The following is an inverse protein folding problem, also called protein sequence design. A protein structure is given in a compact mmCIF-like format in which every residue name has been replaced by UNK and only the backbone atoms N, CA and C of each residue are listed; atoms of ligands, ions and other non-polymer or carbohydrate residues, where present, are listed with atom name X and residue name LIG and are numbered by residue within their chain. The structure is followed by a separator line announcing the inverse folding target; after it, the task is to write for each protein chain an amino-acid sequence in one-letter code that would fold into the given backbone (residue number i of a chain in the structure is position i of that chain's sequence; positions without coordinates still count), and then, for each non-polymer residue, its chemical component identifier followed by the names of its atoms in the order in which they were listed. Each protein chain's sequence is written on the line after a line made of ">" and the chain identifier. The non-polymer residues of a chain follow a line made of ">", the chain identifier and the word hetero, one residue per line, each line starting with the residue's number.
data_IF_238533155183
#
_entry.id   IF_238533155183
#
_cell.length_a   1.000
_cell.length_b   1.000
_cell.length_c   1.000
_cell.angle_alpha   90.00
_cell.angle_beta   90.00
_cell.angle_gamma   90.00
#
_symmetry.space_group_name_H-M   'P 1'
#
loop_
_entity.id
_entity.type
_entity.pdbx_description
1 polymer ?
#
# COMPACT_ATOMS: atom_id res chain seq x y z
N UNK A 1 18.57 24.44 20.05
CA UNK A 1 17.10 23.95 19.27
C UNK A 1 16.24 23.71 20.66
N UNK A 2 15.02 24.67 20.84
CA UNK A 2 14.21 23.76 21.96
C UNK A 2 13.90 22.57 21.10
N UNK A 3 13.61 21.48 21.58
CA UNK A 3 12.74 20.81 21.40
C UNK A 3 11.41 20.56 21.26
N UNK A 4 10.35 20.84 20.87
CA UNK A 4 8.93 20.87 20.82
C UNK A 4 8.45 19.79 20.81
N UNK A 5 8.10 18.71 21.81
CA UNK A 5 7.57 17.76 21.61
C UNK A 5 6.12 17.40 20.29
N UNK A 6 6.30 16.38 20.14
CA UNK A 6 4.97 16.01 19.13
C UNK A 6 3.71 15.94 19.84
N UNK A 7 2.57 16.90 19.51
CA UNK A 7 1.36 16.62 20.40
C UNK A 7 0.43 15.62 19.31
N UNK A 8 -0.36 14.59 20.30
CA UNK A 8 -1.18 13.65 19.60
C UNK A 8 -2.32 14.71 20.20
N UNK A 9 -3.20 14.14 19.19
CA UNK A 9 -4.91 14.39 19.31
C UNK A 9 -5.92 13.83 19.61
N UNK A 10 -5.44 12.56 19.01
CA UNK A 10 -6.29 11.28 19.51
C UNK A 10 -5.38 9.95 19.10
N UNK A 11 -5.93 8.87 20.32
CA UNK A 11 -5.43 7.56 20.31
C UNK A 11 -6.48 6.26 19.89
N UNK A 12 -6.42 5.56 19.41
CA UNK A 12 -6.49 4.11 19.00
C UNK A 12 -5.70 2.94 19.43
N UNK A 13 -6.54 1.77 19.97
CA UNK A 13 -5.46 0.53 20.37
C UNK A 13 -6.14 -0.41 18.82
N UNK A 14 -4.96 -0.90 18.61
CA UNK A 14 -4.84 -2.22 17.81
C UNK A 14 -5.11 -3.61 18.50
N UNK A 15 -5.28 -4.75 17.70
CA UNK A 15 -5.63 -6.21 18.45
C UNK A 15 -4.30 -6.66 18.79
N UNK A 16 -3.39 -5.83 18.76
CA UNK A 16 -1.80 -6.18 18.91
C UNK A 16 -1.21 -5.36 20.00
N UNK A 17 -1.99 -4.21 20.32
CA UNK A 17 -1.63 -3.35 21.32
C UNK A 17 -0.54 -2.15 21.54
N UNK A 18 -0.91 -2.13 19.93
CA UNK A 18 -0.14 -1.20 19.66
C UNK A 18 -1.03 0.10 19.62
N UNK A 19 0.06 1.34 19.72
CA UNK A 19 -1.25 2.80 19.76
C UNK A 19 -1.15 3.37 18.09
N UNK A 20 -2.42 3.83 17.29
CA UNK A 20 -2.48 4.43 16.49
C UNK A 20 -2.88 5.78 16.83
N UNK A 21 -1.91 6.98 16.72
CA UNK A 21 -2.21 8.40 16.73
C UNK A 21 -2.28 9.12 15.64
N UNK A 22 -2.80 10.41 15.96
CA UNK A 22 -2.85 11.43 15.19
C UNK A 22 -2.37 12.27 15.47
N UNK A 23 -1.51 13.49 14.74
CA UNK A 23 -1.06 14.58 14.90
C UNK A 23 -1.44 15.89 13.62
N UNK A 24 -1.77 16.78 14.43
CA UNK A 24 -2.40 18.19 13.27
C UNK A 24 -1.73 18.47 12.53
N UNK A 25 -0.38 19.16 13.87
CA UNK A 25 0.84 20.35 13.83
C UNK A 25 1.89 19.77 13.06
N UNK A 26 1.91 20.18 11.87
CA UNK A 26 3.22 19.74 10.91
C UNK A 26 3.06 20.96 9.92
N UNK A 27 4.73 21.69 9.27
CA UNK A 27 4.90 22.55 8.64
C UNK A 27 4.47 21.77 7.17
N UNK A 28 4.80 22.89 6.20
CA UNK A 28 4.10 22.75 4.85
C UNK A 28 5.28 22.06 4.33
N UNK A 29 6.54 22.24 4.70
CA UNK A 29 8.22 21.53 4.24
C UNK A 29 8.41 19.97 4.23
N UNK A 30 7.15 19.68 5.69
CA UNK A 30 7.75 18.47 5.95
C UNK A 30 6.60 17.24 5.44
N UNK A 31 5.20 18.29 4.91
CA UNK A 31 4.73 17.56 4.02
C UNK A 31 5.24 17.25 2.74
N UNK A 32 5.31 18.51 2.11
CA UNK A 32 6.48 17.89 0.90
C UNK A 32 7.43 17.35 0.77
N UNK A 33 8.23 17.30 1.51
CA UNK A 33 9.62 16.36 2.02
C UNK A 33 9.11 15.08 2.19
N UNK A 34 7.71 14.77 2.32
CA UNK A 34 7.49 13.50 3.26
C UNK A 34 7.50 12.70 4.60
N UNK A 35 8.74 14.28 5.35
CA UNK A 35 8.38 13.83 6.68
C UNK A 35 7.71 14.20 7.55
N UNK A 36 6.27 14.85 7.26
CA UNK A 36 5.11 14.82 8.04
C UNK A 36 4.69 13.39 8.19
N UNK A 37 4.29 13.00 9.64
CA UNK A 37 3.54 11.98 9.93
C UNK A 37 2.01 12.19 10.17
N UNK A 38 1.38 12.24 10.17
CA UNK A 38 0.24 12.76 10.52
C UNK A 38 -0.76 11.76 11.35
N UNK A 39 -0.03 10.44 10.44
CA UNK A 39 -1.06 9.00 11.27
C UNK A 39 0.44 8.58 12.17
N UNK A 40 0.55 7.99 12.87
CA UNK A 40 1.75 6.94 13.46
C UNK A 40 1.22 5.71 14.37
N UNK A 41 1.61 4.80 14.24
CA UNK A 41 1.54 3.06 15.04
C UNK A 41 2.52 2.89 16.07
N UNK A 42 2.69 3.12 17.19
CA UNK A 42 3.25 3.47 18.21
C UNK A 42 3.32 2.18 18.77
N UNK A 43 4.80 1.67 19.19
CA UNK A 43 5.03 0.60 19.95
C UNK A 43 5.10 1.22 21.30
N UNK A 44 5.34 0.31 22.82
CA UNK A 44 5.33 0.52 23.73
C UNK A 44 6.47 1.44 24.25
N UNK A 45 7.68 1.55 23.34
CA UNK A 45 8.99 2.54 23.59
C UNK A 45 8.83 3.65 22.75
N UNK A 46 7.11 3.82 21.83
CA UNK A 46 6.99 5.30 21.44
C UNK A 46 7.72 5.25 19.91
N UNK A 47 7.98 4.53 19.45
CA UNK A 47 8.35 4.19 18.03
C UNK A 47 7.85 3.96 17.01
N UNK A 48 7.35 4.56 16.39
CA UNK A 48 6.72 4.62 14.76
C UNK A 48 6.79 3.67 14.25
N UNK A 49 6.21 2.49 14.22
CA UNK A 49 6.14 0.99 13.01
C UNK A 49 4.94 1.17 12.31
N UNK A 50 4.32 1.90 11.96
CA UNK A 50 3.26 2.23 10.69
C UNK A 50 4.11 1.60 9.57
N UNK A 51 3.62 0.69 8.85
CA UNK A 51 4.06 0.65 7.67
C UNK A 51 3.51 1.72 6.57
N UNK A 52 4.28 1.98 5.64
CA UNK A 52 4.12 3.22 4.66
C UNK A 52 4.36 1.94 3.65
N UNK A 53 3.72 2.23 2.64
CA UNK A 53 3.66 1.90 1.10
C UNK A 53 4.40 2.59 0.37
N UNK A 54 5.31 2.59 0.10
CA UNK A 54 6.80 3.39 -0.43
C UNK A 54 6.12 4.36 -1.07
N UNK A 55 5.58 4.87 -2.32
CA UNK A 55 4.96 5.80 -3.16
C UNK A 55 4.06 6.88 -2.21
N UNK A 56 2.76 6.35 -1.83
CA UNK A 56 1.77 6.96 -0.59
C UNK A 56 2.08 7.37 0.46
N UNK A 57 2.40 8.38 1.59
CA UNK A 57 2.22 8.43 3.03
C UNK A 57 0.93 8.70 3.15
N UNK A 58 0.46 8.79 4.21
CA UNK A 58 -0.93 8.18 4.99
C UNK A 58 -0.77 9.76 5.66
N UNK A 59 -1.05 10.81 4.28
CA UNK A 59 -1.82 12.28 4.67
C UNK A 59 -2.63 12.73 4.04
N UNK A 60 -3.47 11.73 3.59
CA UNK A 60 -4.75 12.40 3.13
C UNK A 60 -4.49 13.08 1.92
N UNK A 61 -5.11 14.50 1.71
CA UNK A 61 -5.12 14.96 0.70
C UNK A 61 -4.56 16.37 0.30
N UNK A 62 -3.45 16.76 -0.33
CA UNK A 62 -2.28 17.96 -0.21
C UNK A 62 -3.16 19.31 -1.63
N UNK A 63 -4.65 19.21 -1.15
CA UNK A 63 -5.28 20.18 -2.31
C UNK A 63 -5.04 21.67 -1.57
N UNK A 64 -4.14 22.20 -2.17
CA UNK A 64 -4.02 23.73 -2.07
C UNK A 64 -4.60 24.32 -3.04
N UNK A 65 -6.14 25.21 -2.33
CA UNK A 65 -6.68 25.89 -3.44
C UNK A 65 -6.24 26.97 -4.28
N UNK A 66 -5.84 26.25 -5.35
CA UNK A 66 -5.16 27.07 -6.73
C UNK A 66 -5.99 28.53 -7.00
N UNK A 67 -5.58 29.87 -5.77
CA UNK A 67 -6.18 31.16 -6.17
C UNK A 67 -7.28 31.71 -5.45
N UNK A 68 -8.19 30.53 -5.47
CA UNK A 68 -9.35 30.82 -4.33
C UNK A 68 -9.19 31.38 -3.00
N UNK A 69 -9.00 32.77 -2.44
CA UNK A 69 -9.33 33.11 -1.13
C UNK A 69 -9.98 32.81 -0.29
N UNK A 70 -11.26 32.49 -0.48
CA UNK A 70 -12.88 32.31 -0.34
C UNK A 70 -13.32 30.80 -0.08
N UNK A 71 -12.15 30.01 0.10
CA UNK A 71 -12.52 28.46 0.34
C UNK A 71 -11.96 28.01 1.37
N UNK A 72 -12.92 28.01 2.40
CA UNK A 72 -12.55 28.15 3.66
C UNK A 72 -11.92 26.46 3.71
N UNK A 73 -12.49 25.93 3.36
CA UNK A 73 -11.50 24.28 3.37
C UNK A 73 -10.56 23.95 2.33
N UNK A 74 -9.64 24.97 2.34
CA UNK A 74 -8.46 24.53 1.30
C UNK A 74 -6.98 24.25 2.35
N UNK A 75 -5.93 23.40 2.15
CA UNK A 75 -4.86 22.92 2.26
C UNK A 75 -4.81 21.64 2.62
N UNK A 76 -3.58 21.09 3.40
CA UNK A 76 -3.93 20.05 3.68
C UNK A 76 -4.31 19.03 4.81
N UNK A 77 -4.89 18.01 4.61
CA UNK A 77 -5.37 16.94 5.50
C UNK A 77 -4.95 17.43 6.95
N UNK A 78 -5.42 17.74 8.14
CA UNK A 78 -5.50 17.50 9.18
C UNK A 78 -6.23 16.38 9.98
N UNK A 79 -5.73 15.21 10.26
CA UNK A 79 -6.63 14.10 10.77
C UNK A 79 -6.78 14.79 12.74
N UNK A 80 -8.06 14.55 12.79
CA UNK A 80 -8.10 14.85 13.92
C UNK A 80 -8.66 13.11 14.77
N UNK A 81 -9.25 12.40 14.07
CA UNK A 81 -9.37 10.97 14.91
C UNK A 81 -8.97 9.93 13.82
N UNK A 82 -8.77 8.82 14.78
CA UNK A 82 -8.57 7.56 14.06
C UNK A 82 -9.47 6.22 14.90
N UNK A 83 -9.75 5.74 14.18
CA UNK A 83 -10.49 4.51 15.03
C UNK A 83 -9.73 2.86 13.88
N UNK A 84 -9.89 1.52 14.27
CA UNK A 84 -8.86 0.63 14.12
C UNK A 84 -9.91 -0.62 14.23
N UNK A 85 -9.81 -1.45 13.55
CA UNK A 85 -10.24 -2.43 13.30
C UNK A 85 -9.66 -3.78 13.66
N UNK A 86 -10.11 -4.89 13.79
CA UNK A 86 -9.06 -6.16 14.69
C UNK A 86 -7.81 -6.72 13.54
N UNK A 87 -8.58 -6.07 12.36
CA UNK A 87 -7.60 -6.74 11.05
C UNK A 87 -6.35 -5.42 10.67
N UNK A 88 -6.10 -4.81 11.76
CA UNK A 88 -5.46 -3.60 11.91
C UNK A 88 -5.79 -2.50 10.41
N UNK A 89 -7.04 -2.51 9.95
CA UNK A 89 -7.18 -1.68 9.19
C UNK A 89 -7.82 -0.71 9.61
N UNK A 90 -7.93 0.25 9.44
CA UNK A 90 -7.79 2.16 9.85
C UNK A 90 -8.46 3.39 9.17
N UNK A 91 -9.35 3.83 9.79
CA UNK A 91 -9.68 4.73 9.44
C UNK A 91 -9.61 6.01 10.49
N UNK A 92 -9.00 7.31 9.53
CA UNK A 92 -9.07 8.30 9.78
C UNK A 92 -10.25 9.56 9.25
N UNK A 93 -10.19 10.31 10.16
CA UNK A 93 -11.08 11.67 10.06
C UNK A 93 -9.82 13.06 9.51
N UNK A 94 -10.37 13.53 8.34
CA UNK A 94 -9.54 14.32 7.58
C UNK A 94 -11.04 16.11 8.41
N UNK A 95 -10.73 16.98 8.89
CA UNK A 95 -11.06 17.86 9.49
C UNK A 95 -10.85 19.26 8.48
N UNK A 96 -10.03 19.08 7.41
CA UNK A 96 -10.19 20.29 6.92
C UNK A 96 -10.90 20.10 5.34
N UNK A 97 -11.46 18.85 5.09
CA UNK A 97 -11.83 18.51 3.71
C UNK A 97 -13.34 17.65 4.30
N UNK A 98 -13.83 17.51 6.09
CA UNK A 98 -14.52 16.68 6.08
C UNK A 98 -14.65 15.27 5.52
N UNK A 99 -12.99 15.13 5.81
CA UNK A 99 -13.28 13.28 4.18
C UNK A 99 -12.96 12.37 5.65
N UNK A 100 -12.96 10.90 5.02
CA UNK A 100 -12.70 10.02 5.68
C UNK A 100 -12.09 8.92 5.13
N UNK A 101 -10.45 8.58 5.29
CA UNK A 101 -9.71 7.69 4.49
C UNK A 101 -9.72 6.42 5.24
N UNK A 102 -9.60 5.49 4.44
CA UNK A 102 -9.80 4.29 4.98
C UNK A 102 -8.50 3.28 4.28
N UNK A 103 -7.37 3.21 5.18
CA UNK A 103 -6.18 2.51 5.05
C UNK A 103 -6.33 0.79 5.70
N UNK A 104 -5.17 0.31 5.03
CA UNK A 104 -5.25 -1.41 5.54
C UNK A 104 -3.32 -1.38 6.28
N UNK A 105 -3.42 -2.38 6.90
CA UNK A 105 -2.16 -2.35 7.62
C UNK A 105 -0.68 -2.22 7.16
N UNK A 106 -0.59 -2.40 6.08
CA UNK A 106 0.46 -2.02 4.99
C UNK A 106 0.45 -0.20 4.52
N UNK A 107 -0.72 0.48 4.83
CA UNK A 107 -1.16 1.76 4.52
C UNK A 107 -1.52 1.83 3.02
N UNK A 108 -1.84 1.41 2.01
CA UNK A 108 -2.66 1.44 0.73
C UNK A 108 -4.31 2.01 1.39
N UNK A 109 -4.85 2.85 0.62
CA UNK A 109 -5.73 3.47 0.93
C UNK A 109 -6.62 2.68 -0.02
N UNK A 110 -7.76 2.17 0.96
CA UNK A 110 -8.66 1.54 0.17
C UNK A 110 -9.92 1.85 -0.08
N UNK A 111 -10.25 2.99 0.42
CA UNK A 111 -11.17 4.44 0.10
C UNK A 111 -10.71 5.66 1.04
N UNK A 112 -11.31 6.55 0.12
CA UNK A 112 -11.75 8.06 0.89
C UNK A 112 -13.25 8.70 0.38
N UNK A 113 -14.31 9.08 1.29
CA UNK A 113 -15.29 9.38 0.99
C UNK A 113 -15.44 10.77 2.22
N UNK A 114 -16.56 11.21 1.78
CA UNK A 114 -17.14 12.27 2.61
C UNK A 114 -16.95 13.66 1.91
N UNK A 115 -17.05 14.56 2.49
CA UNK A 115 -17.15 16.34 2.15
C UNK A 115 -17.68 16.81 2.80
N UNK A 116 -17.52 18.30 2.71
CA UNK A 116 -18.32 19.26 3.73
C UNK A 116 -19.94 19.36 2.69
N UNK A 117 -20.93 19.40 3.85
CA UNK A 117 -22.29 19.49 3.37
C UNK A 117 -22.91 18.83 4.37
N UNK A 118 -24.31 19.00 3.95
CA UNK A 118 -25.14 18.00 4.89
C UNK A 118 -26.19 16.92 3.73
N UNK A 119 -25.70 16.03 2.78
CA UNK A 119 -26.14 15.56 2.12
C UNK A 119 -25.84 14.12 2.64
N UNK A 120 -26.47 13.19 2.16
CA UNK A 120 -26.10 11.55 2.70
C UNK A 120 -24.71 11.59 2.25
N UNK A 121 -23.60 10.96 3.47
CA UNK A 121 -22.45 10.91 3.08
C UNK A 121 -21.69 11.87 3.36
N UNK A 122 -22.13 13.40 3.73
CA UNK A 122 -21.27 14.78 3.93
C UNK A 122 -21.36 15.07 5.49
N UNK A 123 -20.38 15.48 5.96
CA UNK A 123 -20.10 16.49 7.25
C UNK A 123 -20.20 17.58 7.19
N UNK A 124 -20.77 18.34 8.06
CA UNK A 124 -21.12 19.75 8.93
C UNK A 124 -19.82 20.10 9.72
N UNK A 125 -19.52 19.27 10.56
CA UNK A 125 -18.02 19.49 11.02
C UNK A 125 -18.38 18.12 12.25
N UNK A 126 -17.64 17.46 11.65
CA UNK A 126 -17.09 15.53 12.44
C UNK A 126 -16.32 16.12 13.29
N UNK A 127 -16.09 15.17 14.24
CA UNK A 127 -15.60 15.09 15.43
C UNK A 127 -15.29 14.35 16.09
N UNK A 128 -15.40 12.89 15.94
CA UNK A 128 -15.55 11.32 16.24
C UNK A 128 -15.67 10.89 15.57
N UNK A 129 -15.25 9.77 15.10
CA UNK A 129 -14.90 8.59 14.19
C UNK A 129 -15.05 7.28 15.31
N UNK A 130 -15.87 6.05 15.20
CA UNK A 130 -15.37 4.95 15.80
C UNK A 130 -16.24 3.65 14.52
N UNK A 131 -15.41 2.54 14.95
CA UNK A 131 -15.83 1.46 13.90
C UNK A 131 -16.93 0.57 15.25
N UNK A 132 -18.03 0.33 14.55
CA UNK A 132 -18.44 -1.19 14.97
C UNK A 132 -18.85 -2.74 14.35
N UNK A 133 -18.06 -3.29 14.43
CA UNK A 133 -17.80 -4.15 13.15
C UNK A 133 -17.07 -3.66 12.08
N UNK A 134 -18.22 -3.71 10.65
CA UNK A 134 -17.77 -3.01 9.80
C UNK A 134 -18.34 -1.56 9.49
N UNK A 135 -19.40 -1.86 9.99
CA UNK A 135 -19.83 -0.21 10.03
C UNK A 135 -19.39 1.30 10.68
N UNK A 136 -19.11 1.99 10.16
CA UNK A 136 -18.49 3.52 10.68
C UNK A 136 -19.06 4.59 11.26
N UNK A 137 -19.00 4.72 12.40
CA UNK A 137 -19.98 5.71 12.93
C UNK A 137 -18.99 7.08 13.25
N UNK A 138 -20.20 8.02 12.62
CA UNK A 138 -19.38 9.49 12.60
C UNK A 138 -20.38 10.61 13.53
N UNK A 139 -19.34 11.00 14.57
CA UNK A 139 -19.96 12.26 15.42
C UNK A 139 -20.05 13.11 14.93
N UNK A 140 -21.44 14.13 14.34
CA UNK A 140 -21.22 15.44 13.47
C UNK A 140 -21.87 16.38 15.07
N UNK A 141 -20.81 16.67 15.15
CA UNK A 141 -20.94 18.31 16.48
C UNK A 141 -22.25 19.67 15.71
N UNK A 142 -21.96 19.46 14.65
CA UNK A 142 -22.96 21.19 14.16
C UNK A 142 -24.50 20.31 13.96
N UNK A 143 -24.75 19.20 13.14
CA UNK A 143 -25.82 18.53 12.74
C UNK A 143 -26.33 17.57 13.99
N UNK A 144 -25.71 17.54 15.28
CA UNK A 144 -26.18 16.69 16.10
C UNK A 144 -26.21 15.36 16.41
N UNK A 145 -25.93 15.20 14.63
CA UNK A 145 -26.03 13.56 14.91
C UNK A 145 -24.59 12.50 15.13
N UNK A 146 -25.70 10.88 15.32
CA UNK A 146 -24.77 9.98 14.88
C UNK A 146 -25.04 9.86 13.70
N UNK A 147 -24.06 9.55 13.03
CA UNK A 147 -23.83 8.83 11.12
C UNK A 147 -23.78 7.70 11.20
N UNK A 148 -24.31 6.22 10.34
CA UNK A 148 -23.91 4.97 10.74
C UNK A 148 -23.39 5.24 8.84
N UNK A 149 -22.47 4.42 8.82
CA UNK A 149 -22.07 3.98 7.23
C UNK A 149 -21.88 2.40 7.14
N UNK A 150 -22.54 2.13 6.56
CA UNK A 150 -22.24 0.81 6.37
C UNK A 150 -21.88 0.33 5.20
N UNK A 151 -20.43 -0.12 5.10
CA UNK A 151 -19.98 -1.02 3.52
C UNK A 151 -21.34 -1.29 2.70
N UNK A 152 -20.90 -1.12 1.55
CA UNK A 152 -21.15 -1.46 0.57
C UNK A 152 -20.77 -2.74 0.15
N UNK A 153 -21.86 -3.89 -0.17
CA UNK A 153 -21.52 -5.42 -1.21
C UNK A 153 -20.10 -5.08 -1.80
N UNK A 154 -19.86 -3.85 -2.74
CA UNK A 154 -18.24 -3.78 -3.22
C UNK A 154 -16.88 -3.47 -1.97
N UNK A 155 -17.57 -2.80 -0.96
CA UNK A 155 -16.90 -2.28 0.20
C UNK A 155 -16.48 -3.92 1.24
N UNK A 156 -17.69 -4.35 1.51
CA UNK A 156 -17.23 -5.80 1.66
C UNK A 156 -16.36 -6.79 1.66
N UNK A 157 -16.43 -6.62 -0.10
CA UNK A 157 -15.46 -7.89 -0.82
C UNK A 157 -13.88 -7.49 -0.71
N UNK A 158 -13.70 -5.67 -0.20
CA UNK A 158 -12.60 -5.31 -0.29
C UNK A 158 -12.25 -5.62 1.37
N UNK A 159 -12.85 -5.66 2.11
CA UNK A 159 -12.44 -5.97 3.25
C UNK A 159 -12.28 -7.61 3.65
N UNK A 160 -12.77 -8.11 3.25
CA UNK A 160 -12.54 -9.88 2.91
C UNK A 160 -11.71 -10.16 2.26
N UNK A 161 -11.24 -9.68 1.12
CA UNK A 161 -9.81 -9.60 0.49
C UNK A 161 -8.57 -9.56 1.43
N UNK A 162 -9.05 -8.15 1.99
CA UNK A 162 -7.60 -7.77 3.24
C UNK A 162 -7.27 -8.81 4.36
N UNK A 163 -8.65 -9.30 4.62
CA UNK A 163 -9.02 -10.45 5.91
C UNK A 163 -7.74 -11.06 5.58
N UNK A 164 -8.88 -11.90 4.51
CA UNK A 164 -7.77 -13.33 4.07
C UNK A 164 -6.31 -13.35 3.93
N UNK A 165 -5.85 -12.06 3.20
CA UNK A 165 -4.52 -12.32 2.85
C UNK A 165 -3.84 -11.85 4.17
N UNK A 166 -4.10 -11.21 5.39
CA UNK A 166 -3.79 -11.23 6.18
C UNK A 166 -3.69 -12.69 7.39
N UNK A 167 -4.79 -12.86 6.42
CA UNK A 167 -4.78 -14.43 7.55
C UNK A 167 -3.94 -15.69 6.77
N UNK A 168 -3.60 -15.38 5.91
CA UNK A 168 -2.60 -16.58 5.15
C UNK A 168 -3.34 -17.09 3.96
N UNK A 169 -4.63 -16.89 3.59
CA UNK A 169 -5.50 -17.38 2.53
C UNK A 169 -5.14 -17.00 1.28
N UNK A 170 -4.35 -16.74 1.15
CA UNK A 170 -3.69 -16.42 -0.34
C UNK A 170 -4.77 -16.31 -1.62
N UNK A 171 -4.67 -18.23 -1.87
CA UNK A 171 -5.60 -17.95 -2.49
C UNK A 171 -7.30 -17.56 -2.31
N UNK A 172 -7.35 -17.92 -1.56
CA UNK A 172 -9.17 -17.21 -1.48
C UNK A 172 -8.97 -15.76 -1.66
N UNK A 173 -7.80 -15.09 -0.96
CA UNK A 173 -7.76 -13.26 -1.32
C UNK A 173 -7.50 -12.87 -2.73
N UNK A 174 -7.07 -14.37 -3.48
CA UNK A 174 -6.67 -13.66 -4.96
C UNK A 174 -7.83 -13.84 -5.71
N UNK A 175 -8.71 -14.52 -5.15
CA UNK A 175 -10.02 -14.93 -5.49
C UNK A 175 -10.72 -13.68 -5.77
N UNK A 176 -10.97 -13.30 -4.02
CA UNK A 176 -11.97 -12.29 -3.72
C UNK A 176 -11.49 -10.39 -4.83
N UNK A 177 -10.18 -10.72 -4.93
CA UNK A 177 -9.24 -9.56 -5.60
C UNK A 177 -10.32 -10.02 -6.99
N UNK A 178 -9.82 -10.47 -7.76
CA UNK A 178 -10.67 -11.11 -8.96
C UNK A 178 -11.72 -10.42 -8.80
N UNK A 179 -12.96 -10.85 -7.71
CA UNK A 179 -14.35 -10.34 -7.96
C UNK A 179 -14.51 -9.23 -7.88
N UNK A 180 -13.99 -8.21 -6.50
CA UNK A 180 -13.38 -6.60 -7.11
C UNK A 180 -12.71 -6.36 -8.04
N UNK A 181 -12.14 -6.71 -8.71
CA UNK A 181 -11.62 -6.39 -9.79
C UNK A 181 -12.85 -6.42 -11.34
N UNK A 182 -13.67 -7.51 -11.17
CA UNK A 182 -14.67 -7.86 -12.08
C UNK A 182 -15.63 -6.52 -12.01
N UNK A 183 -15.72 -5.88 -11.18
CA UNK A 183 -16.85 -4.76 -10.40
C UNK A 183 -16.08 -3.39 -10.80
N UNK A 184 -15.05 -3.54 -10.62
CA UNK A 184 -14.35 -1.73 -10.88
C UNK A 184 -12.80 -2.47 -11.56
N UNK A 185 -12.84 -2.27 -12.56
CA UNK A 185 -11.27 -3.17 -13.67
C UNK A 185 -10.43 -1.59 -12.94
N UNK A 186 -10.87 -0.35 -12.98
CA UNK A 186 -9.86 0.80 -12.78
C UNK A 186 -9.35 0.79 -11.30
N UNK A 187 -9.12 -0.44 -10.48
CA UNK A 187 -9.04 -0.28 -9.04
C UNK A 187 -7.56 -0.53 -9.05
N UNK A 188 -7.00 -0.28 -9.16
CA UNK A 188 -5.66 -0.51 -9.07
C UNK A 188 -5.11 -1.18 -7.58
N UNK A 189 -5.67 -1.20 -6.66
CA UNK A 189 -5.39 -1.94 -5.30
C UNK A 189 -5.83 -3.38 -5.73
N UNK A 190 -6.60 -3.97 -6.41
CA UNK A 190 -7.25 -5.56 -6.80
C UNK A 190 -5.77 -6.10 -7.46
N UNK A 191 -5.45 -5.48 -8.12
CA UNK A 191 -4.34 -5.84 -9.15
C UNK A 191 -2.59 -6.47 -8.06
N UNK A 192 -2.57 -5.22 -7.27
CA UNK A 192 -1.32 -5.49 -5.96
C UNK A 192 -1.79 -6.47 -5.39
N UNK A 193 -2.84 -6.67 -4.62
CA UNK A 193 -3.95 -7.32 -3.70
C UNK A 193 -3.83 -8.59 -4.44
N UNK A 194 -4.19 -9.25 -5.87
CA UNK A 194 -3.94 -10.46 -6.53
C UNK A 194 -2.69 -10.64 -6.80
N UNK A 195 -1.69 -9.56 -7.62
CA UNK A 195 -0.24 -9.50 -7.43
C UNK A 195 0.85 -10.31 -5.93
N UNK A 196 0.33 -9.59 -4.72
CA UNK A 196 1.00 -9.98 -3.52
C UNK A 196 0.24 -11.23 -2.90
N UNK A 197 -0.88 -11.78 -2.95
CA UNK A 197 -1.44 -13.28 -3.39
C UNK A 197 -0.49 -14.47 -3.60
N UNK A 198 -0.35 -14.05 -5.66
CA UNK A 198 0.38 -14.88 -5.71
C UNK A 198 1.86 -14.93 -5.74
N UNK A 199 2.48 -13.61 -5.47
CA UNK A 199 3.68 -13.46 -4.87
C UNK A 199 3.73 -14.50 -3.85
N UNK A 200 3.10 -14.90 -2.77
CA UNK A 200 3.07 -15.39 -1.57
C UNK A 200 2.98 -16.82 -1.63
N UNK A 201 2.27 -17.73 -2.91
CA UNK A 201 1.93 -18.65 -3.95
C UNK A 201 3.32 -19.03 -4.73
N UNK A 202 4.41 -18.23 -4.51
CA UNK A 202 5.30 -18.50 -5.80
C UNK A 202 4.89 -18.36 -6.97
N UNK A 203 4.20 -17.79 -7.52
CA UNK A 203 3.62 -17.69 -8.56
C UNK A 203 4.31 -16.86 -9.59
N UNK A 204 5.50 -16.11 -9.16
CA UNK A 204 6.46 -14.81 -9.16
C UNK A 204 6.04 -14.36 -10.72
N UNK A 205 5.40 -15.14 -11.80
CA UNK A 205 5.93 -14.64 -13.07
C UNK A 205 4.25 -14.00 -13.14
N UNK A 206 3.59 -15.22 -12.73
CA UNK A 206 2.16 -13.93 -12.86
C UNK A 206 1.84 -12.90 -11.72
N UNK A 207 2.31 -13.18 -10.69
CA UNK A 207 2.47 -11.84 -9.72
C UNK A 207 3.26 -10.61 -10.73
N UNK A 208 4.15 -10.99 -11.19
CA UNK A 208 4.78 -9.23 -12.62
C UNK A 208 4.09 -9.07 -13.13
N UNK A 209 3.32 -9.70 -13.93
CA UNK A 209 2.15 -9.43 -14.50
C UNK A 209 1.17 -8.49 -14.06
N UNK A 210 0.30 -8.77 -12.65
CA UNK A 210 -0.68 -8.07 -12.27
C UNK A 210 0.16 -6.67 -11.63
N UNK A 211 1.57 -6.91 -10.96
CA UNK A 211 1.72 -5.58 -10.87
C UNK A 211 2.23 -4.55 -12.18
N UNK A 212 2.64 -5.11 -13.17
CA UNK A 212 3.16 -4.16 -14.44
C UNK A 212 1.41 -3.96 -14.64
N UNK A 213 0.32 -4.46 -14.75
CA UNK A 213 -1.11 -3.76 -14.97
C UNK A 213 -1.40 -2.89 -13.60
N UNK A 214 -0.93 -2.86 -12.28
CA UNK A 214 -1.26 -2.10 -11.65
C UNK A 214 -0.27 -0.69 -11.33
N UNK A 215 0.85 -0.79 -12.92
CA UNK A 215 2.22 -0.02 -12.63
C UNK A 215 2.74 0.37 -11.14
N UNK A 216 2.90 -1.06 -10.79
CA UNK A 216 3.39 -0.88 -9.25
C UNK A 216 5.01 -1.38 -9.33
N UNK A 217 5.95 -0.35 -9.71
CA UNK A 217 7.19 -1.00 -10.25
C UNK A 217 7.71 -1.65 -8.71
N UNK A 218 7.90 -1.24 -7.84
CA UNK A 218 8.65 -1.73 -6.69
C UNK A 218 8.00 -3.11 -6.06
N UNK A 219 6.61 -3.56 -6.23
CA UNK A 219 6.16 -5.02 -5.71
C UNK A 219 6.81 -5.76 -7.72
N UNK A 220 6.82 -5.18 -8.34
CA UNK A 220 7.10 -5.83 -9.73
C UNK A 220 8.35 -5.90 -9.81
N UNK A 221 9.39 -5.38 -9.09
CA UNK A 221 10.79 -5.15 -8.87
C UNK A 221 11.34 -6.47 -8.17
N UNK A 222 10.74 -6.70 -6.81
CA UNK A 222 10.64 -7.72 -5.92
C UNK A 222 10.29 -8.99 -6.29
N UNK A 223 8.90 -9.10 -6.91
CA UNK A 223 8.51 -10.20 -7.55
C UNK A 223 9.50 -10.94 -8.82
N UNK A 224 10.05 -9.43 -10.15
CA UNK A 224 10.79 -9.95 -11.06
C UNK A 224 12.24 -10.71 -10.44
N UNK A 225 12.72 -10.51 -9.48
CA UNK A 225 13.89 -10.95 -8.10
C UNK A 225 13.62 -12.16 -8.02
N UNK A 226 12.59 -13.06 -7.88
CA UNK A 226 12.41 -14.09 -7.46
C UNK A 226 12.01 -14.83 -8.61
N UNK A 227 11.54 -13.95 -9.36
CA UNK A 227 10.92 -15.20 -10.86
C UNK A 227 12.33 -15.11 -11.49
N UNK A 228 13.30 -14.29 -11.85
CA UNK A 228 14.92 -14.63 -12.20
C UNK A 228 15.35 -15.13 -11.32
N UNK A 229 15.50 -15.78 -9.87
CA UNK A 229 16.18 -16.23 -9.17
C UNK A 229 15.75 -17.91 -9.64
N UNK A 230 14.37 -18.13 -9.35
CA UNK A 230 13.63 -19.46 -9.88
C UNK A 230 14.73 -19.75 -11.09
N UNK A 231 14.28 -18.78 -12.52
CA UNK A 231 14.82 -19.55 -13.83
C UNK A 231 15.79 -19.67 -13.93
N UNK A 232 17.11 -18.78 -12.75
CA UNK A 232 18.29 -19.55 -13.52
C UNK A 232 18.96 -20.83 -12.44
N UNK A 233 17.71 -20.98 -11.50
CA UNK A 233 17.89 -21.72 -10.48
C UNK A 233 17.65 -23.44 -11.88
N UNK A 234 16.86 -23.20 -12.05
CA UNK A 234 15.69 -24.32 -13.13
C UNK A 234 16.38 -24.54 -14.27
N UNK A 235 17.66 -23.14 -14.60
CA UNK A 235 18.00 -23.43 -16.39
C UNK A 235 19.53 -23.31 -16.11
N UNK A 236 20.26 -23.61 -14.42
CA UNK A 236 21.44 -23.22 -13.86
C UNK A 236 22.51 -24.24 -15.20
N UNK A 237 22.28 -25.51 -14.98
CA UNK A 237 22.61 -26.64 -15.80
C UNK A 237 23.19 -26.45 -17.46
N UNK A 238 21.93 -25.59 -18.20
CA UNK A 238 22.09 -25.07 -19.30
C UNK A 238 23.05 -24.28 -19.59
N UNK A 239 23.17 -23.22 -18.80
CA UNK A 239 24.13 -21.90 -18.68
C UNK A 239 24.97 -22.94 -18.66
N UNK A 240 25.67 -23.39 -17.73
CA UNK A 240 27.19 -24.16 -17.48
C UNK A 240 27.52 -24.82 -18.87
N UNK A 241 26.30 -25.52 -19.47
CA UNK A 241 26.75 -26.18 -20.52
C UNK A 241 27.03 -25.35 -21.75
N UNK A 242 26.70 -24.41 -21.97
CA UNK A 242 26.51 -23.20 -23.19
C UNK A 242 27.63 -22.14 -22.55
N UNK A 243 28.16 -22.43 -21.75
CA UNK A 243 29.53 -21.46 -20.77
C UNK A 243 31.09 -22.63 -21.25
N UNK A 244 30.32 -23.99 -21.36
CA UNK A 244 31.96 -24.84 -21.52
C UNK A 244 31.43 -25.14 -22.74
N UNK A 245 30.65 -25.25 -23.58
CA UNK A 245 31.04 -24.99 -25.14
C UNK A 245 31.81 -23.85 -25.49
N UNK A 246 31.22 -22.67 -25.09
CA UNK A 246 31.76 -21.05 -25.85
C UNK A 246 33.22 -22.06 -25.20
N UNK A 247 33.72 -22.48 -24.39
CA UNK A 247 35.29 -21.91 -24.30
C UNK A 247 35.93 -23.56 -24.97
N UNK A 248 35.06 -24.59 -24.61
CA UNK A 248 35.65 -25.73 -25.17
C UNK A 248 36.23 -25.78 -27.04
N UNK A 249 34.96 -25.19 -26.79
CA UNK A 249 34.81 -25.25 -28.63
C UNK A 249 35.80 -24.67 -29.27
N UNK A 250 35.97 -23.14 -29.21
CA UNK A 250 37.51 -22.51 -29.49
C UNK A 250 39.32 -23.34 -29.12
N UNK A 251 39.07 -23.50 -28.18
CA UNK A 251 40.09 -24.39 -27.60
C UNK A 251 40.32 -25.20 -28.71
N UNK A 252 39.64 -26.61 -29.10
CA UNK A 252 39.56 -27.81 -29.79
C UNK A 252 39.93 -27.12 -31.34
N UNK A 253 38.96 -26.63 -31.45
CA UNK A 253 39.86 -25.98 -33.21
C UNK A 253 41.17 -24.98 -33.28
N UNK A 254 41.59 -24.37 -31.91
CA UNK A 254 42.42 -23.81 -32.05
C UNK A 254 43.52 -24.64 -31.85
N UNK A 255 43.41 -25.95 -31.41
CA UNK A 255 44.46 -27.02 -31.70
C UNK A 255 44.15 -28.05 -32.69
N UNK A 256 43.54 -27.81 -32.95
CA UNK A 256 43.23 -28.59 -34.63
C UNK A 256 44.23 -28.05 -35.81
N UNK A 257 43.77 -26.61 -35.30
CA UNK A 257 44.41 -25.85 -36.45
C UNK A 257 45.57 -25.76 -36.26
N UNK A 258 46.38 -26.09 -35.35
CA UNK A 258 47.65 -25.83 -34.62
C UNK A 258 48.38 -27.24 -35.46
N UNK A 259 47.87 -28.14 -35.15
CA UNK A 259 48.40 -29.50 -35.89
C UNK A 259 47.99 -29.62 -36.79
N UNK A 260 47.07 -29.06 -37.53
CA UNK A 260 47.04 -28.75 -39.22
C UNK A 260 47.83 -28.34 -39.99
N UNK A 261 48.32 -27.53 -39.29
CA UNK A 261 49.96 -25.98 -39.53
C UNK A 261 50.87 -27.10 -39.40
N UNK A 262 51.38 -27.75 -38.67
CA UNK A 262 52.31 -28.46 -38.10
C UNK A 262 52.61 -29.18 -39.30
N UNK A 263 51.48 -30.30 -39.30
CA UNK A 263 51.80 -30.99 -40.64
C UNK A 263 51.52 -30.71 -42.04
N UNK A 264 51.10 -29.32 -42.40
CA UNK A 264 51.49 -29.07 -43.30
C UNK A 264 52.49 -28.25 -44.08
N UNK A 265 53.48 -27.73 -43.04
CA UNK A 265 54.71 -27.03 -42.89
C UNK A 265 55.71 -27.94 -42.65
N UNK A 266 55.70 -29.25 -42.31
CA UNK A 266 56.57 -30.56 -42.09
C UNK A 266 56.91 -31.24 -43.06
#
# INVERSE_FOLDING_TARGET
>A
ASFVPTEYNNIALDSEGFFFVTTQTFNSNELTSGAAKPVRRLNAIGTNILIENGTSHVIGDLQWARGDTNITNSGPSKFVDVTVLDNDIYSVMDKTHNRIFTYDKQGNLLWAFGGVGNMDGYFLNPVALEHQGYDLLVLDSQDCCVTVLTPTEYGKLVYKATEQYHAGEYAASADTWREVMKRNGNYDLAYIGIGRALLQQKQFKEACDYFAMARDSRNYSEAFRYYRSEWVEQNIGWIFGIVAVLLVVPMVVGHIRKIKWEVDNA
#
